data_IF_793968949662
#
_entry.id   IF_793968949662
#
_cell.length_a   1.000
_cell.length_b   1.000
_cell.length_c   1.000
_cell.angle_alpha   90.00
_cell.angle_beta   90.00
_cell.angle_gamma   90.00
#
_symmetry.space_group_name_H-M   'P 1'
#
loop_
_entity.id
_entity.type
_entity.pdbx_description
1 polymer ?
#
# COMPACT_ATOMS: atom_id res chain seq x y z
N UNK A 1 4.32 10.19 -56.03
CA UNK A 1 4.95 11.71 -54.58
C UNK A 1 3.64 11.01 -53.49
N UNK A 2 4.72 10.43 -52.33
CA UNK A 2 3.94 9.82 -51.07
C UNK A 2 3.50 10.65 -50.00
N UNK A 3 2.46 10.17 -49.69
CA UNK A 3 2.24 10.43 -47.96
C UNK A 3 0.33 11.12 -47.77
N UNK A 4 -0.71 10.43 -47.84
CA UNK A 4 -1.19 9.78 -45.90
C UNK A 4 -1.05 10.67 -44.97
N UNK A 5 -2.99 10.95 -45.26
CA UNK A 5 -3.47 10.96 -43.68
C UNK A 5 -3.02 11.45 -42.50
N UNK A 6 -3.46 12.21 -41.66
CA UNK A 6 -3.63 12.64 -40.65
C UNK A 6 -4.94 12.95 -40.22
N UNK A 7 -6.03 11.66 -40.10
CA UNK A 7 -6.70 10.96 -39.12
C UNK A 7 -6.15 10.69 -37.35
N UNK A 8 -6.31 11.97 -36.84
CA UNK A 8 -5.84 11.02 -35.27
C UNK A 8 -6.96 10.11 -34.69
N UNK A 9 -6.27 8.83 -34.94
CA UNK A 9 -7.01 7.53 -33.99
C UNK A 9 -6.84 7.92 -32.90
N UNK A 10 -7.64 8.04 -32.47
CA UNK A 10 -8.10 7.96 -30.85
C UNK A 10 -8.08 6.34 -30.70
N UNK A 11 -7.05 5.67 -30.23
CA UNK A 11 -6.83 4.33 -29.77
C UNK A 11 -7.42 4.54 -28.75
N UNK A 12 -8.78 3.45 -28.46
CA UNK A 12 -9.00 3.38 -26.89
C UNK A 12 -8.13 2.18 -26.35
N UNK A 13 -7.39 2.92 -25.35
CA UNK A 13 -6.62 2.04 -24.34
C UNK A 13 -8.07 0.76 -23.79
N UNK A 14 -7.86 -0.14 -24.99
CA UNK A 14 -8.94 -1.61 -24.35
C UNK A 14 -8.29 -1.86 -23.73
N UNK A 15 -8.19 -1.96 -22.29
CA UNK A 15 -7.44 -2.74 -21.34
C UNK A 15 -8.18 -4.14 -21.53
N UNK A 16 -7.40 -5.25 -21.44
CA UNK A 16 -8.17 -6.78 -22.89
C UNK A 16 -8.43 -6.95 -21.16
N UNK A 17 -9.90 -6.93 -21.48
CA UNK A 17 -11.18 -7.28 -20.61
C UNK A 17 -10.80 -8.54 -20.32
N UNK A 18 -9.87 -9.91 -20.86
CA UNK A 18 -9.62 -11.05 -20.64
C UNK A 18 -8.92 -11.17 -19.23
N UNK A 19 -7.59 -10.04 -19.30
CA UNK A 19 -6.76 -9.84 -18.40
C UNK A 19 -7.05 -8.71 -17.11
N UNK A 20 -8.02 -8.57 -17.22
CA UNK A 20 -8.71 -7.88 -15.93
C UNK A 20 -10.10 -8.81 -15.38
N UNK A 21 -10.37 -9.80 -16.16
CA UNK A 21 -11.23 -10.66 -15.58
C UNK A 21 -10.42 -12.11 -15.05
N UNK A 22 -9.34 -12.38 -15.40
CA UNK A 22 -8.54 -13.30 -14.91
C UNK A 22 -8.01 -12.60 -13.85
N UNK A 23 -7.38 -11.62 -13.48
CA UNK A 23 -7.12 -10.98 -12.02
C UNK A 23 -8.51 -10.39 -11.11
N UNK A 24 -9.15 -10.90 -11.48
CA UNK A 24 -10.48 -10.24 -10.86
C UNK A 24 -10.78 -11.81 -10.16
N UNK A 25 -10.74 -13.00 -11.03
CA UNK A 25 -10.98 -14.32 -10.83
C UNK A 25 -9.84 -15.00 -9.88
N UNK A 26 -8.77 -14.45 -9.92
CA UNK A 26 -6.97 -14.87 -8.79
C UNK A 26 -7.93 -14.56 -7.89
N UNK A 27 -8.12 -12.88 -7.76
CA UNK A 27 -7.85 -12.28 -6.36
C UNK A 27 -9.67 -13.21 -5.33
N UNK A 28 -10.16 -13.50 -6.32
CA UNK A 28 -11.60 -13.95 -5.56
C UNK A 28 -11.42 -15.16 -5.65
N UNK A 29 -10.32 -15.94 -5.57
CA UNK A 29 -10.14 -17.63 -5.54
C UNK A 29 -9.39 -17.34 -4.32
N UNK A 30 -8.53 -16.24 -3.93
CA UNK A 30 -7.97 -16.16 -2.45
C UNK A 30 -8.70 -16.83 -1.22
N UNK A 31 -8.29 -17.73 -0.42
CA UNK A 31 -8.82 -17.62 0.88
C UNK A 31 -7.78 -17.21 1.81
N UNK A 32 -8.28 -16.99 3.42
CA UNK A 32 -7.57 -16.95 4.06
C UNK A 32 -6.47 -17.38 4.53
N UNK A 33 -5.46 -17.44 4.91
CA UNK A 33 -3.98 -17.64 4.99
C UNK A 33 -4.30 -19.03 6.53
N UNK A 34 -3.81 -19.86 6.14
CA UNK A 34 -3.87 -21.08 7.45
C UNK A 34 -3.27 -20.58 8.86
N UNK A 35 -4.09 -20.84 10.27
CA UNK A 35 -3.35 -19.89 11.35
C UNK A 35 -2.38 -20.56 12.04
N UNK A 36 -1.88 -22.09 11.28
CA UNK A 36 -1.25 -23.00 12.04
C UNK A 36 0.23 -23.27 11.12
N UNK A 37 0.46 -22.09 9.74
CA UNK A 37 1.21 -22.24 8.95
C UNK A 37 2.56 -22.22 9.37
N UNK A 38 3.55 -23.17 8.68
CA UNK A 38 4.82 -23.14 9.57
C UNK A 38 6.04 -22.27 9.11
N UNK A 39 5.97 -21.35 8.09
CA UNK A 39 6.45 -20.19 7.10
C UNK A 39 6.39 -19.10 8.37
N UNK A 40 4.81 -19.40 8.96
CA UNK A 40 5.09 -17.95 10.48
C UNK A 40 6.09 -18.06 11.38
N UNK A 41 6.54 -19.34 11.67
CA UNK A 41 7.77 -19.41 12.34
C UNK A 41 9.35 -19.20 12.30
N UNK A 42 9.50 -19.19 10.71
CA UNK A 42 10.60 -19.25 10.09
C UNK A 42 11.17 -18.29 9.64
N UNK A 43 11.11 -16.80 10.55
CA UNK A 43 11.11 -15.55 9.52
C UNK A 43 12.81 -15.65 9.80
N UNK A 44 13.45 -14.80 8.99
CA UNK A 44 14.93 -14.64 9.17
C UNK A 44 15.11 -12.74 8.27
N UNK A 45 15.68 -12.52 9.28
CA UNK A 45 15.87 -10.80 9.03
C UNK A 45 16.74 -10.81 7.16
N UNK A 46 16.91 -9.47 6.45
CA UNK A 46 17.34 -9.41 5.50
C UNK A 46 19.04 -9.74 5.83
N UNK A 47 19.84 -10.44 4.65
CA UNK A 47 20.76 -10.40 4.36
C UNK A 47 22.15 -9.52 3.54
N UNK A 48 22.82 -9.65 3.84
CA UNK A 48 24.21 -8.85 3.23
C UNK A 48 23.73 -9.16 1.90
N UNK A 49 23.57 -7.76 1.06
CA UNK A 49 23.01 -8.10 -0.48
C UNK A 49 21.66 -8.42 -0.59
N UNK A 50 20.77 -8.67 0.33
CA UNK A 50 19.18 -8.48 0.44
C UNK A 50 18.52 -6.83 -0.54
N UNK A 51 18.28 -7.17 -1.48
CA UNK A 51 17.20 -5.90 -2.62
C UNK A 51 16.47 -5.38 -2.18
N UNK A 52 15.60 -4.28 -1.22
CA UNK A 52 13.90 -4.72 -0.88
C UNK A 52 13.62 -3.54 -1.78
N UNK A 53 12.44 -3.84 -2.13
CA UNK A 53 12.05 -3.00 -2.68
C UNK A 53 11.08 -1.84 -2.14
N UNK A 54 10.90 -0.63 -2.42
CA UNK A 54 10.13 0.47 -1.58
C UNK A 54 8.61 -0.06 -1.97
N UNK A 55 8.10 -0.88 -0.83
CA UNK A 55 6.32 -1.20 -1.22
C UNK A 55 5.89 0.40 -0.60
N UNK A 56 4.99 1.65 -1.15
CA UNK A 56 5.10 2.95 -2.06
C UNK A 56 4.87 3.41 -0.57
N UNK A 57 3.95 2.68 0.38
CA UNK A 57 3.61 3.28 1.74
C UNK A 57 3.40 2.70 2.93
N UNK A 58 3.38 1.11 3.65
CA UNK A 58 3.96 0.95 3.89
C UNK A 58 4.68 1.42 5.09
N UNK A 59 5.98 1.72 3.76
CA UNK A 59 7.18 2.41 3.58
C UNK A 59 7.25 3.97 4.06
N UNK A 60 6.49 4.84 3.35
CA UNK A 60 6.59 6.03 3.35
C UNK A 60 6.10 6.74 4.59
N UNK A 61 5.28 5.45 5.35
CA UNK A 61 5.10 6.80 7.47
C UNK A 61 6.68 6.07 8.09
N UNK A 62 7.64 5.64 7.64
CA UNK A 62 8.91 4.44 8.34
C UNK A 62 10.01 5.44 7.26
N UNK A 63 9.92 5.74 6.45
CA UNK A 63 11.05 5.52 5.27
C UNK A 63 11.23 7.28 5.04
N UNK A 64 12.24 7.64 4.56
CA UNK A 64 12.88 8.92 3.98
C UNK A 64 11.93 8.78 2.82
N UNK A 65 12.17 10.19 2.12
CA UNK A 65 11.90 10.54 0.54
C UNK A 65 12.85 10.40 0.08
N UNK A 66 12.25 9.89 -1.23
CA UNK A 66 13.56 9.30 -2.27
C UNK A 66 14.32 10.65 -2.54
N UNK A 67 13.73 12.70 -2.41
CA UNK A 67 14.50 13.37 -2.59
C UNK A 67 16.11 13.26 -1.53
N UNK A 68 15.93 12.52 -0.21
CA UNK A 68 17.22 12.86 0.57
C UNK A 68 17.70 11.05 0.39
N UNK A 69 17.62 10.47 -1.25
CA UNK A 69 18.66 9.82 -2.26
C UNK A 69 18.42 8.04 -0.82
N UNK A 70 17.77 7.99 -0.17
CA UNK A 70 17.25 6.64 0.37
C UNK A 70 15.50 6.24 0.94
N UNK A 71 14.90 6.21 0.32
CA UNK A 71 13.69 6.00 0.41
C UNK A 71 13.03 4.55 1.01
N UNK A 72 13.83 3.40 1.24
CA UNK A 72 13.81 2.10 1.10
C UNK A 72 14.40 1.61 3.05
N UNK A 73 15.24 2.25 3.07
CA UNK A 73 15.08 2.03 4.82
C UNK A 73 14.53 2.73 5.95
N UNK A 74 14.06 1.77 6.87
CA UNK A 74 13.73 2.33 7.79
C UNK A 74 14.31 3.25 8.49
N UNK A 75 13.46 4.75 8.91
CA UNK A 75 13.87 5.62 9.33
C UNK A 75 13.14 6.06 10.56
N UNK A 76 13.89 5.75 11.59
CA UNK A 76 13.69 5.99 13.13
C UNK A 76 12.74 7.03 13.42
N UNK A 77 13.25 8.63 12.97
CA UNK A 77 12.66 9.93 13.05
C UNK A 77 10.72 9.81 12.65
N UNK A 78 10.90 9.28 11.32
CA UNK A 78 9.36 9.59 10.41
C UNK A 78 8.53 8.57 11.22
N UNK A 79 9.52 7.33 11.61
CA UNK A 79 8.38 6.23 12.79
C UNK A 79 8.17 7.14 13.72
N UNK A 80 8.55 7.75 14.29
CA UNK A 80 8.66 8.65 15.75
C UNK A 80 7.43 9.56 15.61
N UNK A 81 7.64 10.29 14.23
CA UNK A 81 5.81 10.80 14.06
C UNK A 81 4.64 10.23 14.20
N UNK A 82 4.69 9.09 13.99
CA UNK A 82 3.67 8.14 13.85
C UNK A 82 2.85 7.71 15.21
N UNK A 83 4.23 7.12 15.75
CA UNK A 83 4.05 6.83 17.40
C UNK A 83 3.22 7.81 18.37
N UNK A 84 3.96 9.16 17.93
CA UNK A 84 3.16 9.69 18.81
C UNK A 84 1.56 10.04 18.66
N UNK A 85 1.09 9.26 17.34
CA UNK A 85 -0.20 9.65 17.86
C UNK A 85 -1.03 8.05 18.08
N UNK A 86 -0.37 7.38 18.42
CA UNK A 86 -0.90 6.41 19.17
C UNK A 86 -0.86 6.46 20.81
N UNK A 87 -0.22 7.48 21.09
CA UNK A 87 -0.01 8.19 22.52
C UNK A 87 -0.16 6.75 23.41
N UNK A 88 0.97 6.04 23.24
CA UNK A 88 1.36 4.53 23.84
C UNK A 88 0.24 3.79 24.33
N UNK A 89 -0.98 3.75 23.61
CA UNK A 89 -1.76 3.52 23.22
C UNK A 89 -1.41 1.57 22.86
N UNK A 90 -2.34 0.47 23.30
CA UNK A 90 -2.07 -0.65 23.03
C UNK A 90 -2.90 -1.09 21.89
N UNK A 91 -3.88 -0.02 21.20
CA UNK A 91 -3.92 -0.43 20.06
C UNK A 91 -4.18 1.21 18.97
N UNK A 92 -3.81 1.32 17.71
CA UNK A 92 -4.38 2.44 16.85
C UNK A 92 -5.83 1.64 16.34
N UNK A 93 -6.71 3.11 16.13
CA UNK A 93 -7.59 3.39 15.56
C UNK A 93 -7.93 4.26 13.73
N UNK A 94 -8.52 3.78 13.45
CA UNK A 94 -8.78 4.45 11.88
C UNK A 94 -9.02 6.10 12.09
N UNK A 95 -8.95 6.40 13.14
CA UNK A 95 -8.70 8.15 12.70
C UNK A 95 -7.53 8.50 13.51
N UNK A 96 -6.56 7.90 14.45
CA UNK A 96 -5.23 7.82 14.56
C UNK A 96 -4.32 7.67 13.73
N UNK A 97 -4.58 6.45 12.89
CA UNK A 97 -3.77 6.34 11.84
C UNK A 97 -4.18 7.51 10.29
N UNK A 98 -5.48 8.18 10.13
CA UNK A 98 -5.25 8.88 9.87
C UNK A 98 -4.88 10.01 9.62
N UNK A 99 -4.82 10.19 11.28
CA UNK A 99 -4.11 11.34 11.22
C UNK A 99 -2.35 11.71 11.55
N UNK A 100 -1.66 10.08 11.58
CA UNK A 100 -0.56 10.15 11.62
C UNK A 100 -0.04 10.24 9.89
N UNK A 101 -0.70 9.57 9.08
CA UNK A 101 -0.82 9.45 7.74
C UNK A 101 -0.32 11.02 7.10
N UNK A 102 -1.55 11.51 7.96
CA UNK A 102 -1.86 13.09 7.37
C UNK A 102 -0.73 13.55 7.53
N UNK A 103 -0.16 13.62 8.62
CA UNK A 103 1.21 14.17 9.03
C UNK A 103 2.24 14.12 8.85
N UNK A 104 2.23 12.61 7.79
CA UNK A 104 3.55 12.16 7.21
C UNK A 104 3.48 12.96 6.14
N UNK A 105 2.13 13.33 5.53
CA UNK A 105 2.17 13.82 4.28
C UNK A 105 2.27 15.22 4.39
N UNK A 106 2.00 15.76 5.33
CA UNK A 106 2.74 17.36 5.87
C UNK A 106 4.17 17.62 5.62
N UNK A 107 4.73 17.15 6.74
CA UNK A 107 6.11 16.77 6.94
C UNK A 107 6.53 16.74 5.34
N UNK A 108 6.71 15.63 4.29
CA UNK A 108 7.55 15.89 3.55
C UNK A 108 7.01 17.06 2.38
N UNK A 109 5.55 17.29 2.48
CA UNK A 109 5.29 18.47 1.83
C UNK A 109 6.23 19.61 2.52
N UNK A 110 6.38 19.53 3.26
CA UNK A 110 7.26 20.88 4.10
C UNK A 110 8.65 20.88 4.13
N UNK A 111 9.79 19.43 4.26
CA UNK A 111 10.71 19.27 3.78
C UNK A 111 11.41 19.07 2.60
N UNK A 112 10.42 18.54 1.71
CA UNK A 112 10.97 17.71 -0.14
C UNK A 112 10.07 19.09 -0.77
N UNK A 113 11.43 19.84 -1.36
CA UNK A 113 11.19 20.74 -2.40
C UNK A 113 10.27 20.19 -3.76
N UNK A 114 10.00 18.69 -3.84
CA UNK A 114 10.12 18.33 -4.99
C UNK A 114 8.96 17.39 -4.67
N UNK A 115 8.56 17.05 -3.78
CA UNK A 115 7.08 16.43 -3.38
C UNK A 115 6.13 16.44 -3.79
N UNK A 116 5.63 15.62 -4.47
CA UNK A 116 4.34 15.68 -4.73
C UNK A 116 3.24 14.50 -4.12
N UNK A 117 2.43 14.89 -4.55
CA UNK A 117 1.18 14.37 -3.56
C UNK A 117 -0.38 14.74 -4.28
N UNK A 118 -0.44 13.90 -5.58
CA UNK A 118 -1.50 13.55 -6.51
C UNK A 118 -2.43 12.50 -6.28
N UNK A 119 -3.38 12.58 -7.16
CA UNK A 119 -4.37 10.93 -7.19
C UNK A 119 -4.06 9.93 -6.72
N UNK A 120 -2.67 9.51 -7.66
CA UNK A 120 -1.83 8.13 -7.09
C UNK A 120 -1.63 7.68 -6.14
N UNK A 121 -0.76 9.13 -5.81
CA UNK A 121 0.15 8.70 -4.16
C UNK A 121 -0.82 8.71 -3.30
N UNK A 122 -2.20 9.44 -3.03
CA UNK A 122 -3.14 9.05 -2.20
C UNK A 122 -3.91 7.82 -2.14
N UNK A 123 -4.25 7.05 -3.71
CA UNK A 123 -4.67 5.66 -3.41
C UNK A 123 -3.57 4.80 -2.87
N UNK A 124 -2.00 4.40 -3.24
CA UNK A 124 -1.34 4.38 -2.17
C UNK A 124 -1.07 4.24 -0.87
N UNK A 125 -1.53 5.88 -0.39
CA UNK A 125 -0.96 5.92 0.83
C UNK A 125 -2.23 5.43 2.06
N UNK A 126 -3.75 6.01 1.10
CA UNK A 126 -4.60 5.40 2.29
C UNK A 126 -4.66 4.12 1.85
N UNK A 127 -4.27 3.29 0.97
CA UNK A 127 -4.71 1.51 0.58
C UNK A 127 -3.74 0.78 1.48
N UNK A 128 -2.72 1.58 1.71
CA UNK A 128 -1.28 0.71 2.43
C UNK A 128 -1.73 1.17 3.97
N UNK A 129 -2.27 1.99 4.11
CA UNK A 129 -2.47 2.49 5.74
C UNK A 129 -4.00 1.44 6.09
N UNK A 130 -4.52 1.32 5.27
CA UNK A 130 -6.05 0.57 5.10
C UNK A 130 -5.14 -1.11 5.21
N UNK A 131 -4.31 -1.31 4.58
CA UNK A 131 -3.59 -3.30 4.65
C UNK A 131 -3.40 -3.19 5.96
N UNK A 132 -1.77 -2.40 6.58
CA UNK A 132 -1.45 -2.48 7.55
C UNK A 132 -2.58 -2.75 9.20
N UNK A 133 -3.87 -1.53 8.55
CA UNK A 133 -4.57 -1.95 9.77
C UNK A 133 -5.80 -2.88 10.48
N UNK A 134 -6.27 -3.58 8.45
CA UNK A 134 -6.51 -4.65 8.85
C UNK A 134 -5.99 -5.91 8.70
N UNK A 135 -4.47 -6.24 8.59
CA UNK A 135 -3.69 -7.31 8.52
C UNK A 135 -3.33 -7.22 10.02
N UNK A 136 -2.65 -6.09 10.87
CA UNK A 136 -2.58 -5.74 12.08
C UNK A 136 -3.86 -5.98 13.12
N UNK A 137 -5.09 -6.26 12.92
CA UNK A 137 -6.29 -6.19 13.48
C UNK A 137 -6.68 -7.58 14.39
N UNK A 138 -5.31 -8.67 14.12
CA UNK A 138 -5.75 -9.70 14.41
C UNK A 138 -6.38 -10.49 15.57
N UNK A 139 -7.20 -11.01 15.93
CA UNK A 139 -7.31 -12.16 14.60
C UNK A 139 -8.62 -11.26 13.69
N UNK A 140 -9.52 -10.24 14.00
CA UNK A 140 -10.28 -9.38 13.02
C UNK A 140 -9.39 -8.94 12.31
N UNK A 141 -10.25 -8.43 11.24
CA UNK A 141 -9.68 -7.18 9.92
C UNK A 141 -10.53 -5.91 10.47
N UNK A 142 -10.69 -5.37 11.21
CA UNK A 142 -11.87 -4.39 11.59
C UNK A 142 -11.16 -2.97 11.61
N UNK A 143 -10.07 -3.01 11.37
CA UNK A 143 -8.99 -1.90 11.26
C UNK A 143 -8.77 -1.23 12.61
N UNK A 144 -9.16 -1.92 13.36
CA UNK A 144 -8.39 -1.21 14.81
C UNK A 144 -7.39 -2.27 15.02
N UNK A 145 -5.93 -1.80 15.23
CA UNK A 145 -4.70 -2.73 15.11
C UNK A 145 -4.04 -2.67 16.43
N UNK A 146 -3.46 -3.67 16.49
CA UNK A 146 -2.78 -3.68 17.88
C UNK A 146 -1.16 -3.21 17.81
N UNK A 147 -1.12 -1.81 18.71
CA UNK A 147 0.59 -1.23 18.10
C UNK A 147 1.72 -1.76 18.66
N UNK A 148 1.57 -3.25 19.01
CA UNK A 148 2.84 -3.92 19.10
C UNK A 148 2.82 -4.96 18.01
N UNK A 149 1.51 -4.69 17.26
CA UNK A 149 1.97 -5.67 15.95
C UNK A 149 2.28 -4.97 14.80
N UNK A 150 1.84 -3.77 14.94
CA UNK A 150 1.93 -2.82 13.86
C UNK A 150 3.60 -2.06 13.85
N UNK A 151 3.78 -2.37 15.10
CA UNK A 151 5.51 -1.85 15.43
C UNK A 151 6.46 -3.34 15.20
N UNK A 152 6.18 -4.24 15.32
CA UNK A 152 6.66 -5.82 14.71
C UNK A 152 6.93 -5.32 13.15
N UNK A 153 5.85 -5.21 12.40
CA UNK A 153 5.89 -5.41 11.29
C UNK A 153 6.66 -4.31 10.48
N UNK A 154 6.69 -2.93 11.24
CA UNK A 154 7.30 -2.10 10.64
C UNK A 154 9.49 -1.55 10.99
N UNK A 155 9.19 -2.10 12.44
CA UNK A 155 10.51 -2.12 12.86
C UNK A 155 11.28 -3.42 12.73
N UNK A 156 10.68 -4.36 12.16
CA UNK A 156 11.00 -5.66 11.80
C UNK A 156 11.40 -6.47 10.88
N UNK A 157 10.19 -5.55 9.44
CA UNK A 157 9.76 -6.23 8.80
C UNK A 157 9.21 -7.66 8.98
N UNK A 158 8.46 -7.83 10.20
CA UNK A 158 8.45 -9.20 10.27
C UNK A 158 6.71 -9.52 10.69
N UNK A 159 6.20 -10.99 10.21
CA UNK A 159 4.82 -10.60 11.17
C UNK A 159 4.91 -11.13 12.81
N UNK A 160 4.11 -10.45 13.30
CA UNK A 160 4.19 -10.70 14.66
C UNK A 160 3.26 -12.22 15.56
N UNK A 161 3.83 -13.01 14.66
CA UNK A 161 3.57 -14.33 15.36
C UNK A 161 3.66 -14.93 16.89
N UNK A 162 5.04 -14.21 17.34
CA UNK A 162 5.64 -14.66 18.43
C UNK A 162 4.63 -13.66 19.59
N UNK A 163 4.22 -12.55 19.08
CA UNK A 163 3.33 -11.60 19.53
C UNK A 163 2.30 -11.98 19.96
N UNK A 164 1.42 -12.67 19.66
CA UNK A 164 0.25 -13.68 19.47
C UNK A 164 -0.70 -13.28 18.12
N UNK A 165 -0.37 -12.45 17.29
CA UNK A 165 -1.03 -12.52 15.85
C UNK A 165 -1.38 -13.98 15.05
N UNK A 166 -2.17 -13.81 14.28
CA UNK A 166 -2.70 -14.63 13.95
C UNK A 166 -3.47 -13.87 12.19
N UNK A 167 -3.71 -14.77 10.79
CA UNK A 167 -4.40 -14.19 10.21
C UNK A 167 -5.75 -13.99 10.45
N UNK A 168 -6.32 -13.18 9.55
CA UNK A 168 -7.67 -12.95 10.14
C UNK A 168 -8.03 -14.25 9.34
N UNK A 169 -9.08 -14.89 10.20
CA UNK A 169 -10.30 -15.93 9.04
C UNK A 169 -10.82 -15.38 8.15
N UNK A 170 -11.40 -14.25 8.42
CA UNK A 170 -12.22 -13.58 6.95
C UNK A 170 -11.19 -13.04 6.33
N UNK A 171 -11.30 -13.22 4.87
CA UNK A 171 -10.18 -12.75 3.93
C UNK A 171 -10.39 -11.05 3.82
N UNK A 172 -9.27 -10.46 3.63
CA UNK A 172 -9.06 -9.37 3.21
C UNK A 172 -9.33 -9.23 2.22
N UNK A 173 -10.19 -8.20 1.33
CA UNK A 173 -10.30 -8.29 -0.26
C UNK A 173 -10.44 -6.46 -0.43
N UNK A 174 -10.41 -6.44 -2.04
CA UNK A 174 -10.44 -5.22 -2.18
C UNK A 174 -11.56 -4.19 -1.83
N UNK A 175 -12.80 -4.78 -1.76
CA UNK A 175 -13.94 -4.19 -1.09
C UNK A 175 -13.79 -4.02 0.49
N UNK A 176 -13.59 -4.82 1.46
CA UNK A 176 -12.92 -4.79 2.65
C UNK A 176 -12.09 -3.36 3.24
N UNK A 177 -10.84 -3.61 1.89
CA UNK A 177 -9.82 -2.21 1.67
C UNK A 177 -10.31 -0.79 1.53
N UNK A 178 -11.57 -1.04 0.56
CA UNK A 178 -11.92 0.16 0.00
C UNK A 178 -13.15 0.62 0.75
N UNK A 179 -14.13 0.30 1.66
CA UNK A 179 -14.36 0.56 3.13
C UNK A 179 -13.81 1.47 3.91
N UNK A 180 -12.54 0.87 4.65
CA UNK A 180 -11.79 1.50 5.03
C UNK A 180 -10.76 2.32 4.90
N UNK A 181 -10.34 2.66 3.31
CA UNK A 181 -9.79 3.67 2.86
C UNK A 181 -10.94 4.90 3.23
N UNK A 182 -12.45 4.63 2.27
CA UNK A 182 -13.30 5.43 2.91
C UNK A 182 -13.12 6.27 4.26
N UNK A 183 -13.04 4.96 5.23
CA UNK A 183 -12.96 5.76 6.40
C UNK A 183 -12.11 6.72 6.67
N UNK A 184 -10.50 6.04 6.38
CA UNK A 184 -9.56 7.14 6.56
C UNK A 184 -9.66 8.26 6.00
N UNK A 185 -10.47 8.21 4.58
CA UNK A 185 -10.57 9.67 3.79
C UNK A 185 -11.33 10.55 5.04
N UNK A 186 -12.36 9.69 5.23
CA UNK A 186 -13.47 10.83 6.07
C UNK A 186 -13.00 11.23 7.22
N UNK A 187 -11.90 10.54 7.93
CA UNK A 187 -11.14 10.59 9.53
C UNK A 187 -10.14 11.80 9.23
N UNK A 188 -9.69 11.88 7.98
CA UNK A 188 -8.43 12.71 7.87
C UNK A 188 -8.39 13.76 7.88
N UNK A 189 -7.72 14.73 8.97
CA UNK A 189 -7.78 16.11 9.46
C UNK A 189 -8.21 16.95 8.71
N UNK A 190 -7.22 16.41 7.45
CA UNK A 190 -8.09 17.60 6.32
C UNK A 190 -7.92 16.38 5.22
N UNK A 191 -9.51 16.07 4.51
CA UNK A 191 -9.36 15.76 3.22
C UNK A 191 -8.62 16.53 2.36
N UNK A 192 -7.29 16.11 1.78
CA UNK A 192 -6.27 17.48 1.06
C UNK A 192 -6.77 17.88 0.53
N UNK A 193 -5.88 18.41 -0.40
CA UNK A 193 -6.46 19.34 -1.74
C UNK A 193 -6.51 18.53 -2.77
N UNK A 194 -7.53 17.18 -1.54
CA UNK A 194 -8.45 16.59 -2.69
C UNK A 194 -9.38 16.93 -3.62
N UNK A 195 -9.10 17.29 -4.81
CA UNK A 195 -10.28 17.48 -5.23
C UNK A 195 -11.09 16.17 -6.32
N UNK A 196 -10.94 15.29 -5.51
CA UNK A 196 -11.31 14.16 -5.92
C UNK A 196 -12.05 14.02 -4.70
N UNK A 197 -12.97 13.36 -4.97
CA UNK A 197 -14.70 12.70 -4.28
C UNK A 197 -13.84 10.79 -4.11
N UNK A 198 -13.01 10.38 -3.38
CA UNK A 198 -12.83 8.94 -2.95
C UNK A 198 -13.95 8.24 -2.35
N UNK A 199 -14.56 7.25 -2.88
CA UNK A 199 -15.88 6.26 -2.88
C UNK A 199 -15.07 5.02 -2.91
N UNK A 200 -16.05 3.77 -2.31
CA UNK A 200 -15.24 2.86 -2.56
C UNK A 200 -14.57 1.60 -3.92
N UNK A 201 -16.35 2.12 -4.59
CA UNK A 201 -15.82 2.11 -5.93
C UNK A 201 -14.98 2.58 -7.01
N UNK A 202 -14.32 4.04 -6.71
CA UNK A 202 -13.68 4.64 -7.36
C UNK A 202 -12.41 4.42 -6.97
N UNK A 203 -12.06 3.80 -5.69
CA UNK A 203 -11.36 3.28 -5.50
C UNK A 203 -10.86 1.97 -5.94
N UNK A 204 -11.30 1.45 -5.64
CA UNK A 204 -11.71 -0.09 -6.85
C UNK A 204 -11.26 0.17 -7.81
N UNK A 205 -11.63 0.76 -8.87
CA UNK A 205 -11.64 0.78 -10.35
C UNK A 205 -10.20 1.37 -10.32
N UNK A 206 -10.09 2.88 -9.62
CA UNK A 206 -8.66 3.56 -9.63
C UNK A 206 -7.34 2.80 -9.35
N UNK A 207 -7.38 1.59 -8.08
CA UNK A 207 -6.53 0.50 -7.84
C UNK A 207 -6.44 -0.44 -9.25
N UNK A 208 -7.44 -0.77 -9.76
CA UNK A 208 -7.02 -1.64 -10.80
C UNK A 208 -6.84 -1.04 -11.61
N UNK A 209 -7.06 0.06 -12.30
CA UNK A 209 -6.51 0.45 -13.57
C UNK A 209 -5.06 1.34 -13.03
N UNK A 210 -4.85 1.61 -12.14
CA UNK A 210 -3.23 1.61 -11.93
C UNK A 210 -2.51 0.13 -11.75
N UNK A 211 -2.59 -0.33 -11.15
CA UNK A 211 -1.90 -1.43 -11.06
C UNK A 211 -2.33 -2.70 -11.99
N UNK A 212 -3.38 -2.96 -12.70
CA UNK A 212 -4.21 -3.87 -13.92
C UNK A 212 -3.88 -3.04 -15.03
N UNK A 213 -3.04 -1.79 -15.17
CA UNK A 213 -3.07 -1.41 -16.50
C UNK A 213 -1.67 -2.64 -17.09
N UNK A 214 -2.14 -2.77 -18.25
CA UNK A 214 -0.81 -3.80 -19.22
C UNK A 214 0.61 -3.13 -18.90
N UNK A 215 0.54 -1.63 -18.99
CA UNK A 215 1.81 -1.01 -19.00
C UNK A 215 2.36 -1.55 -17.82
N UNK A 216 2.09 -1.30 -16.59
CA UNK A 216 2.04 -1.27 -15.30
C UNK A 216 2.99 -3.13 -15.30
N UNK A 217 2.14 -3.68 -15.60
CA UNK A 217 2.64 -4.83 -15.48
C UNK A 217 3.83 -5.39 -16.32
N UNK A 218 4.02 -4.76 -17.58
CA UNK A 218 4.54 -5.23 -18.99
C UNK A 218 6.06 -4.31 -18.77
N UNK A 219 5.99 -3.32 -17.94
CA UNK A 219 7.60 -2.56 -16.87
C UNK A 219 7.86 -3.71 -15.97
N UNK A 220 7.08 -3.77 -15.26
CA UNK A 220 7.37 -4.57 -13.64
C UNK A 220 7.76 -6.42 -14.63
N UNK A 221 7.08 -6.69 -15.21
CA UNK A 221 7.50 -8.37 -15.93
C UNK A 221 8.82 -7.69 -16.91
N UNK A 222 8.95 -6.82 -17.74
CA UNK A 222 9.76 -6.64 -18.43
C UNK A 222 11.21 -6.21 -17.43
N UNK A 223 10.94 -5.59 -16.30
CA UNK A 223 12.29 -5.62 -15.22
C UNK A 223 12.61 -6.65 -14.55
N UNK A 224 11.54 -7.19 -14.26
CA UNK A 224 11.86 -8.60 -14.04
C UNK A 224 12.24 -9.53 -14.84
N UNK A 225 11.62 -9.82 -16.18
CA UNK A 225 12.89 -10.99 -17.24
C UNK A 225 14.17 -10.43 -17.18
N UNK A 226 14.31 -9.08 -16.97
CA UNK A 226 15.74 -9.03 -17.56
C UNK A 226 16.39 -8.70 -16.42
N UNK A 227 15.88 -8.56 -15.24
CA UNK A 227 16.60 -8.62 -13.79
C UNK A 227 17.18 -9.97 -13.55
N UNK A 228 16.38 -11.26 -14.12
CA UNK A 228 16.45 -12.65 -13.80
C UNK A 228 16.98 -13.37 -15.09
N UNK A 229 17.54 -12.45 -16.70
CA UNK A 229 17.96 -13.00 -17.97
C UNK A 229 17.45 -14.31 -18.45
N UNK A 230 15.98 -13.87 -18.32
CA UNK A 230 14.73 -15.52 -18.56
C UNK A 230 14.32 -14.42 -20.26
N UNK A 231 14.89 -13.22 -20.01
CA UNK A 231 14.69 -11.99 -21.54
C UNK A 231 15.63 -10.92 -21.61
#
# INVERSE_FOLDING_TARGET
MRNTLFTALCVPLAVNAQLLSSVTDLLNSLGPAPADDPRFKDFHPPGTGDVRPPCPGLHALANHDFYFGNDYTFYQPNWNMVLKFFKGSKQTTIPTAAAAKYARVMNSNKTNPTFTYGIREAIFSYGESAIYLQTMSSPSANGVANVNYVRTLFEQERLPYKEGWRPSPEPITLASLGALVLELYTQSPQPAKEGLKITAESYKDAFIALIGSAKFFSELTGDICSAVGLC
#
